data_IF_133403686606
#
_entry.id   IF_133403686606
#
_cell.length_a   1.000
_cell.length_b   1.000
_cell.length_c   1.000
_cell.angle_alpha   90.00
_cell.angle_beta   90.00
_cell.angle_gamma   90.00
#
_symmetry.space_group_name_H-M   'P 1'
#
loop_
_entity.id
_entity.type
_entity.pdbx_description
1 polymer ?
#
# COMPACT_ATOMS: atom_id res chain seq x y z
N UNK A 1 -10.83 -5.49 -18.80
CA UNK A 1 -9.13 -4.63 -18.46
C UNK A 1 -8.64 -4.79 -17.08
N UNK A 2 -9.27 -5.38 -16.34
CA UNK A 2 -9.45 -5.87 -14.48
C UNK A 2 -9.22 -7.64 -14.45
N UNK A 3 -9.77 -8.14 -15.72
CA UNK A 3 -9.90 -9.73 -15.55
C UNK A 3 -8.46 -10.36 -15.05
N UNK A 4 -8.33 -11.46 -14.24
CA UNK A 4 -7.03 -12.02 -13.81
C UNK A 4 -6.06 -11.06 -12.90
N UNK A 5 -6.07 -10.03 -13.11
CA UNK A 5 -5.02 -9.25 -11.86
C UNK A 5 -4.96 -10.03 -10.49
N UNK A 6 -3.47 -10.38 -10.18
CA UNK A 6 -3.48 -11.23 -8.87
C UNK A 6 -4.08 -9.97 -7.77
N UNK A 7 -4.51 -10.95 -6.76
CA UNK A 7 -5.31 -10.31 -5.62
C UNK A 7 -3.92 -9.32 -4.91
N UNK A 8 -3.15 -9.28 -5.05
CA UNK A 8 -2.20 -8.32 -4.38
C UNK A 8 -1.85 -6.85 -5.05
N UNK A 9 -2.42 -6.91 -6.36
CA UNK A 9 -2.44 -5.92 -6.96
C UNK A 9 -3.80 -5.16 -6.84
N UNK A 10 -4.93 -5.38 -6.20
CA UNK A 10 -5.86 -4.52 -5.31
C UNK A 10 -5.88 -4.67 -4.36
N UNK A 11 -5.00 -5.54 -3.14
CA UNK A 11 -4.35 -5.11 -2.03
C UNK A 11 -3.72 -3.57 -2.33
N UNK A 12 -2.74 -4.05 -3.17
CA UNK A 12 -2.05 -2.15 -2.99
C UNK A 12 -2.38 -1.62 -3.75
N UNK A 13 -3.74 -1.32 -4.75
CA UNK A 13 -4.66 -0.36 -4.89
C UNK A 13 -5.52 0.28 -3.74
N UNK A 14 -6.07 -0.63 -3.29
CA UNK A 14 -6.63 -0.06 -1.73
C UNK A 14 -5.90 0.58 -0.92
N UNK A 15 -4.82 0.18 -0.98
CA UNK A 15 -4.18 0.64 -0.15
C UNK A 15 -3.36 1.91 -0.39
N UNK A 16 -3.40 2.35 -1.72
CA UNK A 16 -2.93 4.20 -2.04
C UNK A 16 -4.64 4.48 -2.08
N UNK A 17 -5.30 4.25 -2.12
CA UNK A 17 -6.90 4.74 -2.25
C UNK A 17 -7.16 4.86 -0.68
N UNK A 18 -6.68 4.21 0.68
CA UNK A 18 -7.52 4.69 1.79
C UNK A 18 -6.35 5.73 2.56
N UNK A 19 -4.60 5.60 1.34
CA UNK A 19 -3.87 6.73 1.93
C UNK A 19 -4.27 8.16 1.44
N UNK A 20 -4.83 8.32 -0.05
CA UNK A 20 -5.38 9.21 -0.51
C UNK A 20 -6.59 10.01 0.21
N UNK A 21 -7.59 8.95 0.48
CA UNK A 21 -8.40 9.78 1.35
C UNK A 21 -7.98 10.19 2.82
N UNK A 22 -6.94 9.47 3.64
CA UNK A 22 -6.76 10.18 5.02
C UNK A 22 -5.98 11.23 4.63
N UNK A 23 -5.35 11.97 3.37
CA UNK A 23 -5.04 13.57 3.22
C UNK A 23 -5.85 14.03 3.19
N UNK A 24 -7.04 13.67 2.44
CA UNK A 24 -8.28 14.42 1.53
C UNK A 24 -9.28 14.49 3.01
N UNK A 25 -9.57 13.87 4.15
CA UNK A 25 -9.82 14.07 5.87
C UNK A 25 -8.77 14.92 6.18
N UNK A 26 -7.47 14.75 6.52
CA UNK A 26 -6.96 16.16 6.68
C UNK A 26 -6.93 17.37 6.23
N UNK A 27 -6.89 17.61 5.14
CA UNK A 27 -7.52 18.83 4.32
C UNK A 27 -8.61 19.36 5.06
N UNK A 28 -9.76 18.62 4.82
CA UNK A 28 -11.21 18.73 5.37
C UNK A 28 -11.07 19.36 7.24
N UNK A 29 -10.31 18.57 8.14
CA UNK A 29 -10.64 18.51 8.86
C UNK A 29 -9.65 19.68 9.78
N UNK A 30 -8.40 20.32 8.95
CA UNK A 30 -7.45 21.26 9.54
C UNK A 30 -7.69 22.45 8.23
N UNK A 31 -8.21 23.13 9.05
CA UNK A 31 -8.13 24.46 7.98
C UNK A 31 -6.67 24.96 8.03
N UNK A 32 -6.37 25.58 6.36
CA UNK A 32 -5.13 25.99 6.15
C UNK A 32 -3.66 25.09 6.39
N UNK A 33 -4.42 23.88 6.33
CA UNK A 33 -3.40 22.35 6.07
C UNK A 33 -2.51 22.61 5.72
N UNK A 34 -2.53 23.21 4.08
CA UNK A 34 -0.95 23.20 3.58
C UNK A 34 0.10 24.32 3.27
N UNK A 35 -1.05 25.39 4.33
CA UNK A 35 0.28 26.55 4.43
C UNK A 35 0.83 26.27 6.10
N UNK A 36 0.37 25.39 7.25
CA UNK A 36 0.72 25.26 8.69
C UNK A 36 2.68 24.59 8.50
N UNK A 37 3.37 25.44 8.97
CA UNK A 37 4.66 24.71 9.09
C UNK A 37 4.82 23.34 9.94
N UNK A 38 3.85 22.83 10.45
CA UNK A 38 3.68 21.73 11.27
C UNK A 38 2.64 20.75 10.23
N UNK A 39 3.00 20.11 9.82
CA UNK A 39 2.34 18.99 9.20
C UNK A 39 1.33 19.49 7.89
N UNK A 40 2.35 20.52 6.77
CA UNK A 40 1.59 21.35 5.86
C UNK A 40 2.86 20.44 4.48
N UNK A 41 3.27 21.37 3.81
CA UNK A 41 3.44 20.74 2.17
C UNK A 41 4.90 19.95 2.87
N UNK A 42 5.36 20.48 3.54
CA UNK A 42 6.98 19.60 3.74
C UNK A 42 6.38 18.22 4.07
N UNK A 43 5.70 18.24 5.19
CA UNK A 43 5.27 16.94 5.67
C UNK A 43 4.41 15.57 5.03
N UNK A 44 3.50 16.48 3.72
CA UNK A 44 2.87 15.74 2.84
C UNK A 44 4.09 15.48 2.00
N UNK A 45 5.19 15.44 1.83
CA UNK A 45 5.88 14.92 1.01
C UNK A 45 6.81 14.10 1.76
N UNK A 46 6.92 13.80 3.22
CA UNK A 46 7.35 13.04 3.96
C UNK A 46 6.88 12.02 4.30
N UNK A 47 5.21 12.22 4.57
CA UNK A 47 4.35 10.91 4.73
C UNK A 47 4.73 10.37 3.22
N UNK A 48 4.74 10.72 2.09
CA UNK A 48 4.73 9.84 0.83
C UNK A 48 5.51 9.33 0.54
N UNK A 49 7.42 9.92 1.14
CA UNK A 49 8.14 8.52 1.24
C UNK A 49 8.61 7.77 2.10
N UNK A 50 7.87 8.25 3.41
CA UNK A 50 7.60 6.76 4.12
C UNK A 50 6.79 5.56 4.01
N UNK A 51 5.78 6.36 3.91
CA UNK A 51 4.63 5.84 3.70
C UNK A 51 4.40 4.97 2.79
N UNK A 52 4.34 5.56 1.11
CA UNK A 52 4.29 5.55 -0.04
C UNK A 52 5.87 4.66 -0.30
N UNK A 53 7.17 5.16 -0.30
CA UNK A 53 8.03 4.03 -0.56
C UNK A 53 8.36 2.81 0.73
N UNK A 54 8.43 2.86 1.62
CA UNK A 54 8.97 2.14 2.59
C UNK A 54 7.54 1.08 3.40
N UNK A 55 6.60 1.82 3.80
CA UNK A 55 5.62 0.80 4.43
C UNK A 55 4.56 0.36 3.38
N UNK A 56 4.11 1.07 2.21
CA UNK A 56 3.63 0.07 0.84
C UNK A 56 4.77 -1.03 0.59
N UNK A 57 6.08 -0.92 0.01
CA UNK A 57 6.74 -1.41 -0.24
C UNK A 57 7.35 -3.07 0.43
N UNK A 58 7.12 -2.50 1.71
CA UNK A 58 7.22 -3.43 2.99
C UNK A 58 6.20 -4.70 2.98
N UNK A 59 4.83 -4.23 2.37
CA UNK A 59 3.64 -4.82 2.76
C UNK A 59 3.58 -5.98 1.65
N UNK A 60 3.93 -5.09 0.43
CA UNK A 60 4.14 -5.67 -0.57
C UNK A 60 5.04 -6.45 -0.62
N UNK A 61 6.40 -6.74 -0.61
CA UNK A 61 7.40 -7.66 -0.63
C UNK A 61 6.85 -8.38 0.32
N UNK A 62 6.25 -8.88 1.76
CA UNK A 62 5.81 -9.30 2.74
C UNK A 62 4.66 -10.34 1.49
N UNK A 63 3.75 -9.84 1.35
CA UNK A 63 2.64 -10.57 0.70
C UNK A 63 2.64 -11.09 -0.34
N UNK A 64 3.83 -10.67 -1.75
CA UNK A 64 4.92 -11.31 -2.25
C UNK A 64 5.45 -12.64 -2.09
N UNK A 65 6.04 -12.58 -0.92
CA UNK A 65 7.17 -13.61 -0.55
C UNK A 65 5.79 -14.69 0.40
N UNK A 66 5.02 -14.14 0.66
CA UNK A 66 4.18 -15.28 1.87
C UNK A 66 2.92 -16.24 0.78
N UNK A 67 2.74 -15.42 -0.38
CA UNK A 67 2.05 -16.22 -1.78
C UNK A 67 3.08 -16.99 -2.53
N UNK A 68 4.21 -16.70 -2.69
CA UNK A 68 5.13 -17.56 -3.10
C UNK A 68 5.07 -18.52 -2.49
N UNK A 69 5.95 -18.70 -0.96
CA UNK A 69 5.48 -19.83 -0.51
C UNK A 69 4.57 -20.78 -0.41
N UNK A 70 3.29 -20.27 -0.04
CA UNK A 70 2.00 -21.00 -0.79
C UNK A 70 1.82 -21.79 -1.82
N UNK A 71 2.32 -20.74 -3.08
CA UNK A 71 2.67 -21.55 -4.52
C UNK A 71 3.80 -22.66 -4.39
N UNK A 72 4.40 -22.69 -3.81
CA UNK A 72 5.23 -23.32 -3.74
C UNK A 72 4.82 -24.55 -2.60
N UNK A 73 4.65 -24.99 -1.67
CA UNK A 73 3.91 -25.45 -0.58
C UNK A 73 2.91 -26.42 -2.07
N UNK A 74 2.08 -25.43 -2.22
CA UNK A 74 0.99 -26.37 -3.26
C UNK A 74 1.78 -27.06 -4.19
N UNK A 75 2.76 -26.81 -5.33
CA UNK A 75 3.52 -27.61 -5.73
C UNK A 75 3.87 -28.66 -5.60
N UNK A 76 4.95 -28.76 -4.02
CA UNK A 76 5.02 -29.65 -3.44
C UNK A 76 4.38 -30.77 -3.33
N UNK A 77 3.35 -30.26 -2.56
CA UNK A 77 2.24 -31.55 -2.23
C UNK A 77 1.63 -32.19 -3.88
N UNK A 78 1.02 -31.51 -4.72
CA UNK A 78 1.01 -31.75 -6.43
C UNK A 78 1.93 -33.36 -7.12
N UNK A 79 3.65 -32.57 -6.45
CA UNK A 79 4.32 -33.64 -7.04
C UNK A 79 4.19 -34.92 -6.12
N UNK A 80 3.33 -35.48 -4.98
CA UNK A 80 3.59 -36.27 -4.42
C UNK A 80 2.50 -37.49 -4.82
N UNK A 81 2.00 -37.04 -6.01
CA UNK A 81 1.11 -38.11 -6.45
C UNK A 81 1.15 -38.66 -8.68
#
# INVERSE_FOLDING_TARGET
MFKGMPKIFWLGLGLMYCWALFFMILEWTIPGFPLKSFLGIPACYIYNTFLGCYIINIFVAWGFAHWEELREAKLAGTSTE
#
